data_IF_748836255485
#
_entry.id   IF_748836255485
#
_cell.length_a   1.000
_cell.length_b   1.000
_cell.length_c   1.000
_cell.angle_alpha   90.00
_cell.angle_beta   90.00
_cell.angle_gamma   90.00
#
_symmetry.space_group_name_H-M   'P 1'
#
loop_
_entity.id
_entity.type
_entity.pdbx_description
1 polymer ?
#
# COMPACT_ATOMS: atom_id res chain seq x y z
N UNK A 1 11.94 20.18 9.19
CA UNK A 1 13.41 19.91 8.83
C UNK A 1 14.02 18.68 8.89
N UNK A 2 14.09 18.23 8.36
CA UNK A 2 14.92 16.77 9.48
C UNK A 2 16.52 16.45 8.51
N UNK A 3 17.68 16.47 9.75
CA UNK A 3 18.68 16.00 8.99
C UNK A 3 19.70 14.35 9.23
N UNK A 4 20.22 13.57 8.93
CA UNK A 4 20.15 11.81 8.94
C UNK A 4 19.36 11.51 9.99
N UNK A 5 17.85 11.30 9.52
CA UNK A 5 16.57 11.04 10.35
C UNK A 5 16.88 9.02 10.10
N UNK A 6 17.65 9.00 11.62
CA UNK A 6 16.57 7.47 11.21
C UNK A 6 15.44 7.35 12.00
N UNK A 7 14.56 6.96 10.83
CA UNK A 7 13.83 5.78 10.76
C UNK A 7 13.83 4.83 11.02
N UNK A 8 14.85 3.91 11.09
CA UNK A 8 14.44 2.77 11.49
C UNK A 8 13.82 2.74 12.62
N UNK A 9 12.61 1.53 12.48
CA UNK A 9 12.29 0.78 13.82
C UNK A 9 11.63 1.14 14.92
N UNK A 10 11.15 2.61 14.62
CA UNK A 10 9.92 3.02 15.69
C UNK A 10 8.69 2.28 15.79
N UNK A 11 8.57 1.53 14.41
CA UNK A 11 7.20 1.21 14.05
C UNK A 11 7.21 0.24 12.68
N UNK A 12 7.97 -1.16 13.48
CA UNK A 12 7.91 -2.38 11.98
C UNK A 12 6.76 -2.45 11.51
N UNK A 13 7.01 -2.93 9.88
CA UNK A 13 5.96 -2.99 8.88
C UNK A 13 5.48 -4.18 9.63
N UNK A 14 4.18 -4.81 9.24
CA UNK A 14 3.98 -6.11 9.56
C UNK A 14 3.91 -6.63 8.26
N UNK A 15 4.67 -8.42 8.44
CA UNK A 15 4.81 -8.84 7.50
C UNK A 15 3.45 -9.30 6.41
N UNK A 16 3.78 -9.22 5.11
CA UNK A 16 2.95 -9.78 4.49
C UNK A 16 3.38 -11.02 3.20
N UNK A 17 2.31 -11.73 3.04
CA UNK A 17 2.97 -12.94 2.34
C UNK A 17 3.65 -12.56 0.37
N UNK A 18 4.68 -12.04 0.21
CA UNK A 18 5.46 -11.92 -0.51
C UNK A 18 5.47 -13.04 -1.78
N UNK A 19 4.55 -14.44 -1.51
CA UNK A 19 4.84 -15.36 -2.67
C UNK A 19 3.95 -15.24 -3.97
N UNK A 20 4.29 -15.89 -5.41
CA UNK A 20 3.33 -15.42 -6.48
C UNK A 20 2.78 -14.49 -6.60
N UNK A 21 3.22 -12.98 -6.22
CA UNK A 21 3.14 -12.11 -6.59
C UNK A 21 3.03 -11.12 -8.07
N UNK A 22 1.96 -10.99 -8.31
CA UNK A 22 2.40 -10.13 -9.70
C UNK A 22 2.49 -8.79 -9.55
N UNK A 23 1.86 -8.19 -8.66
CA UNK A 23 2.28 -6.74 -8.64
C UNK A 23 3.33 -6.38 -6.59
N UNK A 24 4.04 -5.53 -6.84
CA UNK A 24 4.97 -4.75 -5.84
C UNK A 24 4.11 -4.96 -4.55
N UNK A 25 4.52 -5.59 -3.31
CA UNK A 25 3.66 -5.11 -2.15
C UNK A 25 3.59 -3.60 -1.54
N UNK A 26 2.37 -3.20 -1.23
CA UNK A 26 1.88 -1.61 -1.18
C UNK A 26 2.46 -1.58 0.90
N UNK A 27 3.11 -0.95 1.46
CA UNK A 27 3.53 -0.48 2.27
C UNK A 27 3.14 0.42 3.02
N UNK A 28 2.18 1.34 4.11
CA UNK A 28 1.67 2.37 4.57
C UNK A 28 2.94 3.04 4.77
N UNK A 29 3.33 4.54 4.90
CA UNK A 29 3.92 5.74 5.55
C UNK A 29 3.62 5.20 6.93
N UNK A 30 4.58 5.29 7.74
CA UNK A 30 4.94 5.03 9.17
C UNK A 30 5.70 6.19 10.14
N UNK A 31 6.84 6.66 8.90
CA UNK A 31 7.59 7.76 9.31
C UNK A 31 6.74 9.07 9.77
N UNK A 32 7.14 9.51 11.15
CA UNK A 32 6.24 10.90 11.09
C UNK A 32 6.43 12.35 10.74
N UNK A 33 7.91 12.27 9.58
CA UNK A 33 8.20 13.36 9.20
C UNK A 33 7.17 13.25 7.65
N UNK A 34 7.07 12.46 7.59
CA UNK A 34 5.72 12.52 5.92
C UNK A 34 4.83 11.93 6.70
N UNK A 35 4.29 11.77 7.34
CA UNK A 35 2.90 11.85 8.42
C UNK A 35 2.14 13.00 8.12
N UNK A 36 3.01 13.69 8.96
CA UNK A 36 2.29 14.86 9.31
C UNK A 36 1.94 15.91 8.25
N UNK A 37 0.50 15.85 7.97
CA UNK A 37 -0.01 16.75 7.16
C UNK A 37 -0.10 15.87 5.31
N UNK A 38 0.74 14.69 5.41
CA UNK A 38 -0.15 14.01 4.22
C UNK A 38 -0.59 14.14 3.31
N UNK A 39 -2.05 14.39 4.27
CA UNK A 39 -3.89 14.30 3.50
C UNK A 39 -3.36 14.74 2.29
N UNK A 40 -2.64 16.29 2.70
CA UNK A 40 -2.28 17.24 1.05
C UNK A 40 -2.08 16.63 -0.16
N UNK A 41 -1.27 15.45 -0.06
CA UNK A 41 -0.12 15.00 -1.11
C UNK A 41 -1.37 14.11 -1.70
N UNK A 42 -2.36 13.33 -1.25
CA UNK A 42 -3.00 12.27 -2.06
C UNK A 42 -4.05 12.74 -2.70
N UNK A 43 -4.42 12.25 -4.04
CA UNK A 43 -4.93 12.23 -5.14
C UNK A 43 -5.20 11.25 -5.63
N UNK A 44 -6.06 11.29 -6.88
CA UNK A 44 -6.77 9.87 -7.24
C UNK A 44 -5.75 8.43 -7.92
N UNK A 45 -4.60 8.86 -8.64
CA UNK A 45 -3.38 8.26 -8.50
C UNK A 45 -2.54 8.48 -7.67
N UNK A 46 -2.20 7.39 -7.14
CA UNK A 46 -0.56 7.90 -6.06
C UNK A 46 0.40 8.26 -6.83
N UNK A 47 0.55 9.41 -6.95
CA UNK A 47 1.68 9.97 -7.52
C UNK A 47 2.99 10.29 -6.75
N UNK A 48 2.24 10.30 -5.71
CA UNK A 48 3.28 10.73 -4.25
C UNK A 48 3.01 9.27 -3.45
N UNK A 49 4.04 8.59 -3.01
CA UNK A 49 4.36 7.75 -2.34
C UNK A 49 6.04 7.80 -1.43
N UNK A 50 5.53 8.18 -0.49
CA UNK A 50 6.66 9.08 0.39
C UNK A 50 8.11 7.27 1.05
N UNK A 51 7.52 6.19 0.83
CA UNK A 51 8.54 5.05 1.20
C UNK A 51 9.24 5.05 -0.24
N UNK A 52 8.81 5.56 -1.36
CA UNK A 52 10.46 5.51 -2.16
C UNK A 52 11.82 6.21 -1.95
N UNK A 53 11.83 6.95 -0.60
CA UNK A 53 12.60 7.71 -0.34
C UNK A 53 13.16 6.65 0.53
N UNK A 54 14.37 6.23 0.90
CA UNK A 54 14.39 4.79 1.41
C UNK A 54 15.41 5.54 2.42
N UNK A 55 16.48 5.93 1.99
CA UNK A 55 17.64 6.39 2.80
C UNK A 55 17.93 7.92 3.19
N UNK A 56 16.88 8.80 3.52
CA UNK A 56 16.71 10.53 3.44
C UNK A 56 18.17 10.79 4.35
N UNK A 57 19.42 11.39 3.69
CA UNK A 57 20.42 12.06 4.37
C UNK A 57 20.22 13.22 4.74
N UNK A 58 18.76 14.33 4.48
CA UNK A 58 18.15 15.65 5.26
C UNK A 58 17.05 15.74 3.98
N UNK A 59 16.32 16.95 4.92
CA UNK A 59 14.84 16.84 3.88
C UNK A 59 14.43 17.99 4.82
N UNK A 60 13.37 19.35 3.80
CA UNK A 60 12.75 20.15 4.04
C UNK A 60 11.10 19.77 3.97
N UNK A 61 10.11 20.06 5.14
CA UNK A 61 8.90 19.95 4.71
C UNK A 61 8.03 21.25 5.32
N UNK A 62 7.14 21.67 4.13
CA UNK A 62 6.11 22.46 4.74
C UNK A 62 4.69 22.09 4.23
N UNK A 63 3.75 22.36 5.42
CA UNK A 63 2.61 22.18 5.20
C UNK A 63 1.70 23.33 5.64
N UNK A 64 0.38 23.88 4.98
CA UNK A 64 -0.07 24.74 5.69
C UNK A 64 -1.50 25.14 4.53
N UNK A 65 -1.76 26.04 5.07
CA UNK A 65 -3.29 26.93 4.11
C UNK A 65 -2.97 28.24 5.04
N UNK A 66 -3.66 28.87 3.67
CA UNK A 66 -3.82 30.11 3.48
C UNK A 66 -5.03 30.70 2.87
N UNK A 67 -5.87 31.07 3.55
CA UNK A 67 -7.14 31.46 3.47
C UNK A 67 -8.02 29.87 2.97
N UNK A 68 -8.13 29.96 1.48
CA UNK A 68 -8.44 28.52 1.03
C UNK A 68 -7.96 27.72 -0.21
N UNK A 69 -6.28 28.68 0.04
CA UNK A 69 -5.54 27.52 -0.89
C UNK A 69 -4.72 26.91 0.49
N UNK A 70 -4.35 25.36 0.41
CA UNK A 70 -3.72 24.21 1.01
C UNK A 70 -2.17 24.01 0.23
N UNK A 71 -1.41 24.50 0.69
CA UNK A 71 -0.23 24.52 -0.02
C UNK A 71 0.66 23.16 1.16
N UNK A 72 1.19 22.03 0.23
CA UNK A 72 2.28 21.53 0.84
C UNK A 72 3.52 21.15 -0.13
N UNK A 73 5.26 21.34 0.57
CA UNK A 73 5.81 21.25 -0.20
C UNK A 73 7.03 20.01 0.44
N UNK A 74 7.66 19.08 -0.37
CA UNK A 74 8.11 18.31 0.19
C UNK A 74 10.25 18.84 -0.92
N UNK A 75 11.16 18.74 0.35
CA UNK A 75 12.67 18.54 -0.80
C UNK A 75 13.28 17.44 0.43
N UNK A 76 13.73 16.37 -0.19
CA UNK A 76 14.55 15.50 0.15
C UNK A 76 15.84 14.72 -0.76
N UNK A 77 17.15 14.82 -0.11
CA UNK A 77 18.20 14.05 -0.53
C UNK A 77 17.94 12.71 -0.11
N UNK A 78 17.88 11.89 -0.66
CA UNK A 78 17.90 10.45 -0.36
C UNK A 78 19.64 9.79 -1.01
N UNK A 79 20.37 8.73 -0.06
CA UNK A 79 21.38 8.67 -0.27
C UNK A 79 21.28 7.38 -0.95
N UNK A 80 20.41 6.69 -1.55
CA UNK A 80 20.31 5.51 -1.86
C UNK A 80 19.94 4.20 -1.61
N UNK A 81 20.20 3.41 -1.68
CA UNK A 81 19.99 1.85 -0.86
C UNK A 81 19.09 1.26 -0.80
N UNK A 82 16.97 1.40 -1.38
CA UNK A 82 16.31 0.91 -0.97
C UNK A 82 16.01 0.08 -2.21
N UNK A 83 15.96 -1.06 -2.64
CA UNK A 83 15.31 -1.52 -3.89
C UNK A 83 14.13 -1.61 -4.05
N UNK A 84 13.58 -0.52 -5.35
CA UNK A 84 12.49 0.16 -5.76
C UNK A 84 12.08 -1.40 -6.15
N UNK A 85 11.31 -2.24 -5.05
CA UNK A 85 10.39 -3.17 -6.26
C UNK A 85 9.20 -3.13 -7.10
N UNK A 86 9.73 -3.41 -7.97
CA UNK A 86 9.28 -3.13 -9.01
C UNK A 86 7.83 -2.17 -9.38
N UNK A 87 8.52 -1.22 -9.90
CA UNK A 87 7.21 -0.26 -10.47
C UNK A 87 6.72 -0.59 -12.47
N UNK A 88 5.77 -0.61 -12.10
CA UNK A 88 5.09 -0.58 -13.37
C UNK A 88 5.86 -1.57 -14.75
N UNK A 89 5.55 -2.67 -14.46
CA UNK A 89 5.59 -3.75 -15.04
C UNK A 89 7.01 -4.04 -16.05
N UNK A 90 8.12 -3.30 -15.58
CA UNK A 90 9.31 -3.63 -15.85
C UNK A 90 9.86 -4.72 -14.72
N UNK A 91 11.67 -4.91 -15.22
CA UNK A 91 12.02 -5.55 -14.08
C UNK A 91 12.07 -5.21 -13.15
N UNK A 92 12.36 -5.79 -11.91
CA UNK A 92 12.54 -5.38 -10.84
C UNK A 92 13.59 -4.88 -10.35
N UNK A 93 14.30 -4.39 -11.02
CA UNK A 93 15.90 -4.11 -11.35
C UNK A 93 16.45 -2.87 -10.83
N UNK A 94 15.46 -1.85 -10.30
CA UNK A 94 15.96 -0.69 -10.20
C UNK A 94 16.59 -0.23 -8.69
N UNK A 95 17.97 -0.47 -8.62
CA UNK A 95 18.20 0.16 -7.90
C UNK A 95 18.32 1.37 -7.51
N UNK A 96 18.04 2.41 -6.92
CA UNK A 96 17.56 3.29 -6.73
C UNK A 96 19.15 4.14 -5.92
N UNK A 97 19.59 4.48 -6.88
CA UNK A 97 20.65 5.10 -6.62
C UNK A 97 20.31 6.90 -5.70
N UNK A 98 21.90 7.41 -5.25
CA UNK A 98 21.37 8.51 -4.40
C UNK A 98 20.62 9.69 -5.07
N UNK A 99 19.85 10.24 -4.60
CA UNK A 99 18.89 11.69 -5.82
C UNK A 99 18.46 12.00 -4.99
N UNK A 100 17.09 13.38 -5.79
CA UNK A 100 16.76 14.27 -5.06
C UNK A 100 14.85 13.88 -5.40
N UNK A 101 14.27 14.12 -4.57
CA UNK A 101 12.82 14.06 -4.39
C UNK A 101 12.46 15.48 -3.56
N UNK A 102 11.69 16.48 -5.49
CA UNK A 102 11.11 17.44 -4.45
C UNK A 102 9.63 17.33 -5.34
N UNK A 103 8.30 17.48 -4.38
CA UNK A 103 7.24 17.76 -4.39
C UNK A 103 6.27 18.46 -3.69
N UNK A 104 5.37 18.85 -4.75
CA UNK A 104 4.56 20.26 -4.68
C UNK A 104 3.13 20.05 -4.66
N UNK A 105 2.47 20.97 -4.14
CA UNK A 105 1.40 20.20 -3.98
C UNK A 105 0.39 21.39 -3.79
N UNK A 106 -0.91 22.12 -4.68
CA UNK A 106 -1.03 23.43 -4.07
C UNK A 106 -2.84 22.85 -4.15
N UNK A 107 -3.45 22.93 -3.21
CA UNK A 107 -4.96 22.89 -3.53
C UNK A 107 -5.75 23.70 -3.25
N UNK A 108 -7.05 23.87 -3.96
CA UNK A 108 -7.82 25.82 -3.83
C UNK A 108 -9.15 25.26 -3.41
N UNK A 109 -9.25 25.24 -2.22
CA UNK A 109 -10.99 25.13 -1.46
C UNK A 109 -11.80 25.83 -2.13
N UNK A 110 -13.07 25.45 -3.05
CA UNK A 110 -14.35 26.11 -3.22
C UNK A 110 -15.68 25.49 -2.35
N UNK A 111 -15.89 26.39 -1.55
CA UNK A 111 -16.80 25.81 -0.48
C UNK A 111 -16.27 25.15 0.53
N UNK A 112 -17.82 24.13 0.79
CA UNK A 112 -17.41 23.20 1.80
C UNK A 112 -16.92 21.72 1.09
N UNK A 113 -17.54 21.97 0.33
CA UNK A 113 -17.18 20.48 -0.49
C UNK A 113 -16.30 20.30 -1.83
N UNK A 114 -15.77 21.01 -2.30
CA UNK A 114 -15.23 21.55 -3.52
C UNK A 114 -13.72 21.92 -3.60
N UNK A 115 -13.04 21.06 -4.10
CA UNK A 115 -11.78 21.57 -4.32
C UNK A 115 -11.06 21.46 -5.91
N UNK A 116 -9.81 22.18 -6.62
CA UNK A 116 -9.70 21.92 -7.49
C UNK A 116 -7.94 22.17 -6.73
N UNK A 117 -6.81 21.27 -7.64
CA UNK A 117 -5.44 20.97 -7.69
C UNK A 117 -4.52 20.82 -8.43
N UNK A 118 -3.09 21.20 -7.87
CA UNK A 118 -2.36 21.04 -8.74
C UNK A 118 -1.12 20.41 -7.89
N UNK A 119 -0.53 19.32 -8.49
CA UNK A 119 0.87 18.48 -8.12
C UNK A 119 1.89 18.48 -8.98
N UNK A 120 3.53 18.97 -8.13
CA UNK A 120 4.34 18.22 -9.50
C UNK A 120 5.05 17.30 -8.39
N UNK A 121 5.85 16.28 -8.78
CA UNK A 121 6.56 15.30 -8.21
C UNK A 121 7.91 15.22 -9.26
N UNK A 122 9.11 15.67 -8.43
CA UNK A 122 10.34 15.49 -9.52
C UNK A 122 10.93 14.28 -8.48
N UNK A 123 11.94 13.88 -9.58
CA UNK A 123 12.95 13.00 -8.92
C UNK A 123 13.99 12.54 -10.16
N UNK A 124 15.11 13.19 -9.16
CA UNK A 124 16.46 13.40 -9.97
C UNK A 124 17.38 12.26 -9.50
N UNK A 125 17.43 11.17 -10.01
CA UNK A 125 19.01 10.17 -9.56
C UNK A 125 20.44 10.74 -9.84
N UNK A 126 21.21 10.58 -8.99
CA UNK A 126 22.63 10.82 -9.54
C UNK A 126 23.31 9.53 -10.25
N UNK A 127 24.32 9.38 -11.05
CA UNK A 127 24.73 8.36 -12.03
C UNK A 127 25.18 7.27 -10.33
N UNK A 128 25.21 5.94 -10.74
CA UNK A 128 25.56 4.84 -9.40
C UNK A 128 26.87 4.64 -10.06
N UNK A 129 27.84 4.25 -9.44
CA UNK A 129 28.86 3.48 -9.84
C UNK A 129 29.09 2.38 -9.51
N UNK A 130 29.87 0.92 -9.49
CA UNK A 130 30.36 0.39 -8.92
C UNK A 130 31.49 0.11 -9.12
N UNK A 131 32.87 0.40 -8.05
CA UNK A 131 33.89 0.53 -8.17
C UNK A 131 34.17 1.44 -10.16
N UNK A 132 34.97 0.82 -11.05
CA UNK A 132 35.19 1.47 -12.32
C UNK A 132 34.53 1.10 -13.12
N UNK A 133 33.14 0.80 -13.24
CA UNK A 133 32.03 0.36 -13.58
C UNK A 133 30.70 1.34 -12.94
N UNK A 134 30.51 2.51 -14.13
CA UNK A 134 29.04 3.08 -14.21
C UNK A 134 27.39 2.17 -14.46
N UNK A 135 26.89 2.05 -13.63
CA UNK A 135 25.95 1.34 -13.29
C UNK A 135 24.67 1.71 -13.74
N UNK A 136 24.42 2.69 -13.86
CA UNK A 136 23.50 3.78 -14.16
C UNK A 136 24.26 5.74 -14.50
N UNK A 137 24.64 6.12 -15.27
CA UNK A 137 23.86 7.57 -15.67
C UNK A 137 23.10 8.05 -15.22
N UNK A 138 22.65 9.09 -14.41
CA UNK A 138 22.38 9.54 -13.43
C UNK A 138 20.64 9.91 -14.29
N UNK A 139 19.39 9.78 -14.10
CA UNK A 139 18.44 9.89 -14.62
C UNK A 139 16.99 10.89 -14.27
N UNK A 140 16.24 11.60 -14.42
CA UNK A 140 15.10 12.27 -14.33
C UNK A 140 13.77 12.10 -14.65
N UNK A 141 12.63 11.71 -13.60
CA UNK A 141 11.36 11.54 -13.56
C UNK A 141 10.71 13.00 -13.46
N UNK A 142 10.00 13.73 -13.94
CA UNK A 142 8.86 14.61 -13.60
C UNK A 142 7.38 14.51 -13.90
N UNK A 143 6.73 14.05 -12.83
CA UNK A 143 5.41 14.41 -12.77
C UNK A 143 4.38 15.62 -12.30
N UNK A 144 3.43 16.10 -12.97
CA UNK A 144 2.50 17.07 -13.00
C UNK A 144 1.31 16.89 -13.28
N UNK A 145 0.27 17.03 -12.40
CA UNK A 145 -1.09 16.71 -12.14
C UNK A 145 -1.83 18.25 -12.16
N UNK A 146 -2.88 17.87 -12.60
CA UNK A 146 -4.12 18.60 -12.46
C UNK A 146 -5.06 17.81 -11.49
N UNK A 147 -6.19 17.91 -10.77
CA UNK A 147 -7.07 17.32 -10.14
C UNK A 147 -8.59 18.71 -9.24
N UNK A 148 -9.58 17.65 -10.40
CA UNK A 148 -10.59 18.39 -9.26
C UNK A 148 -11.64 17.13 -8.41
N UNK A 149 -12.04 17.76 -6.78
CA UNK A 149 -12.78 16.92 -6.75
C UNK A 149 -14.02 18.11 -6.31
N UNK A 150 -15.72 18.33 -6.93
CA UNK A 150 -16.56 18.48 -7.37
C UNK A 150 -17.79 18.14 -6.67
N UNK A 151 -18.67 18.31 -5.64
CA UNK A 151 -19.74 18.32 -5.12
C UNK A 151 -21.11 18.93 -6.28
N UNK A 152 -21.50 18.63 -7.29
CA UNK A 152 -22.28 18.80 -8.99
C UNK A 152 -23.69 19.14 -8.16
N UNK A 153 -24.19 18.57 -6.65
CA UNK A 153 -25.56 18.54 -6.32
C UNK A 153 -25.10 18.05 -4.96
N UNK A 154 -26.21 17.63 -4.10
CA UNK A 154 -26.47 17.22 -2.53
C UNK A 154 -26.17 15.61 -2.66
N UNK A 155 -25.95 15.01 -4.44
CA UNK A 155 -25.94 13.53 -4.29
C UNK A 155 -25.21 12.99 -5.64
N UNK A 156 -24.55 14.29 -5.81
CA UNK A 156 -23.65 13.68 -7.01
C UNK A 156 -22.28 14.26 -7.01
N UNK A 157 -21.34 13.78 -7.20
CA UNK A 157 -20.33 14.05 -6.67
C UNK A 157 -19.09 13.51 -8.24
N UNK A 158 -18.16 14.35 -8.30
CA UNK A 158 -17.10 14.45 -9.30
C UNK A 158 -15.61 14.32 -8.85
N UNK A 159 -15.09 12.98 -9.32
CA UNK A 159 -13.55 13.41 -9.03
C UNK A 159 -12.99 12.43 -10.25
N UNK A 160 -11.99 13.52 -10.71
CA UNK A 160 -11.05 13.82 -11.80
C UNK A 160 -9.70 14.71 -11.86
N UNK A 161 -9.05 13.52 -12.49
CA UNK A 161 -7.38 13.89 -12.65
C UNK A 161 -6.89 13.76 -14.17
N UNK A 162 -6.47 14.39 -14.05
CA UNK A 162 -4.80 14.15 -15.56
C UNK A 162 -3.86 14.45 -15.24
N UNK A 163 -3.07 13.37 -15.76
CA UNK A 163 -1.36 13.78 -15.03
C UNK A 163 -0.42 13.68 -16.65
N UNK A 164 0.39 14.21 -16.47
CA UNK A 164 1.44 13.86 -17.37
C UNK A 164 2.93 13.69 -16.67
N UNK A 165 3.34 12.66 -17.25
CA UNK A 165 4.88 12.42 -16.84
C UNK A 165 6.14 12.30 -18.34
N UNK A 166 7.40 12.66 -17.43
CA UNK A 166 8.65 12.86 -18.22
C UNK A 166 9.74 12.08 -17.76
N UNK A 167 10.34 11.11 -18.31
CA UNK A 167 11.20 10.51 -18.12
C UNK A 167 12.56 10.44 -18.63
N UNK A 168 13.48 10.74 -18.24
CA UNK A 168 14.63 10.48 -18.79
C UNK A 168 15.89 9.59 -18.16
N UNK A 169 16.26 8.43 -19.14
CA UNK A 169 17.59 7.62 -18.27
C UNK A 169 18.27 7.34 -19.44
N UNK A 170 19.75 7.68 -18.72
CA UNK A 170 20.59 7.40 -19.22
C UNK A 170 21.37 6.24 -18.95
N UNK A 171 21.37 5.04 -20.13
CA UNK A 171 21.88 3.33 -19.41
C UNK A 171 22.92 3.26 -20.35
N UNK A 172 23.83 2.80 -20.23
CA UNK A 172 25.19 2.73 -20.59
C UNK A 172 24.69 1.45 -21.39
N UNK A 173 24.64 0.98 -22.59
CA UNK A 173 24.77 -0.15 -23.31
C UNK A 173 26.15 -0.40 -24.19
N UNK A 174 26.84 -1.45 -23.45
CA UNK A 174 28.50 -1.57 -24.86
C UNK A 174 29.04 -0.99 -24.59
N UNK A 175 29.36 -0.19 -23.36
CA UNK A 175 29.74 1.47 -23.12
C UNK A 175 29.86 2.08 -23.41
N UNK A 176 28.31 2.83 -24.80
CA UNK A 176 27.77 4.08 -24.94
C UNK A 176 26.83 4.28 -24.18
N UNK A 177 26.51 5.47 -24.09
CA UNK A 177 25.13 6.30 -23.79
C UNK A 177 24.34 6.67 -24.26
N UNK A 178 22.90 5.54 -23.72
CA UNK A 178 22.14 5.30 -24.49
C UNK A 178 21.31 6.51 -23.68
N UNK A 179 21.16 7.76 -24.28
CA UNK A 179 19.55 8.34 -23.57
C UNK A 179 17.97 7.81 -24.12
N UNK A 180 17.69 7.09 -23.27
CA UNK A 180 15.73 7.19 -23.75
C UNK A 180 15.09 8.44 -22.68
N UNK A 181 14.15 9.07 -23.52
CA UNK A 181 13.25 9.76 -22.97
C UNK A 181 11.60 9.35 -23.53
N UNK A 182 11.06 9.49 -21.93
CA UNK A 182 9.44 8.94 -22.59
C UNK A 182 8.61 9.88 -21.90
N UNK A 183 7.50 10.22 -22.60
CA UNK A 183 6.91 11.06 -22.01
C UNK A 183 5.33 10.78 -22.22
N UNK A 184 4.75 10.29 -20.94
CA UNK A 184 2.96 9.91 -21.61
C UNK A 184 2.00 10.82 -20.34
N UNK A 185 0.73 10.29 -20.73
CA UNK A 185 -0.08 10.93 -19.81
C UNK A 185 -0.83 9.32 -19.14
N UNK A 186 -1.65 10.17 -17.92
CA UNK A 186 -2.40 9.17 -17.10
C UNK A 186 -3.94 10.52 -17.02
N UNK A 187 -4.82 9.59 -17.09
CA UNK A 187 -6.02 10.71 -16.99
C UNK A 187 -7.10 9.40 -16.24
N UNK A 188 -7.71 9.83 -15.32
CA UNK A 188 -9.34 9.69 -14.32
C UNK A 188 -10.71 10.04 -14.22
N UNK A 189 -11.52 9.54 -14.10
CA UNK A 189 -12.65 10.28 -13.86
C UNK A 189 -13.76 9.57 -13.13
N UNK A 190 -14.12 10.26 -12.01
CA UNK A 190 -15.04 9.23 -11.12
C UNK A 190 -16.44 9.73 -10.88
N UNK A 191 -17.56 9.58 -11.40
CA UNK A 191 -19.08 9.80 -10.87
C UNK A 191 -19.49 8.93 -9.63
N UNK A 192 -20.26 10.08 -8.49
CA UNK A 192 -20.83 9.32 -7.28
C UNK A 192 -21.95 9.49 -7.04
N UNK A 193 -22.88 8.92 -6.80
CA UNK A 193 -24.52 9.54 -7.02
C UNK A 193 -24.46 8.60 -4.92
N UNK A 194 -25.15 9.23 -4.35
CA UNK A 194 -25.46 8.80 -3.08
C UNK A 194 -26.42 9.48 -2.62
N UNK A 195 -27.86 8.59 -1.85
CA UNK A 195 -29.18 9.34 -1.29
C UNK A 195 -29.49 9.15 0.33
N UNK A 196 -28.19 8.50 0.28
CA UNK A 196 -28.15 7.52 1.79
C UNK A 196 -28.89 6.27 1.70
N UNK A 197 -29.66 5.52 0.28
CA UNK A 197 -29.96 4.56 0.76
C UNK A 197 -28.99 3.46 -0.29
N UNK A 198 -28.93 4.30 -1.65
CA UNK A 198 -27.90 4.20 -3.02
C UNK A 198 -26.90 4.63 -3.07
N UNK A 199 -26.17 3.84 -3.56
CA UNK A 199 -24.88 4.19 -4.49
C UNK A 199 -24.69 3.76 -5.17
N UNK A 200 -23.93 4.97 -6.32
CA UNK A 200 -23.36 4.64 -7.52
C UNK A 200 -22.05 5.09 -7.85
N UNK A 201 -21.07 4.22 -8.26
CA UNK A 201 -19.97 5.03 -8.60
C UNK A 201 -19.67 4.22 -9.90
N UNK A 202 -18.76 5.20 -10.89
CA UNK A 202 -18.66 4.92 -12.41
C UNK A 202 -17.63 5.39 -12.32
N UNK A 203 -16.42 4.68 -12.15
CA UNK A 203 -14.88 5.24 -12.54
C UNK A 203 -14.53 4.77 -14.12
N UNK A 204 -13.99 5.52 -14.50
CA UNK A 204 -12.80 5.56 -15.32
C UNK A 204 -11.62 6.05 -15.27
N UNK A 205 -10.11 5.20 -16.15
CA UNK A 205 -8.90 5.30 -15.85
C UNK A 205 -8.28 5.19 -17.23
N UNK A 206 -7.29 6.11 -17.84
CA UNK A 206 -6.32 5.50 -18.66
C UNK A 206 -5.33 6.07 -17.84
N UNK A 207 -4.02 5.05 -18.62
CA UNK A 207 -2.61 5.22 -17.71
C UNK A 207 -1.89 4.74 -19.55
N UNK A 208 -1.30 5.57 -20.03
CA UNK A 208 -0.06 5.28 -20.80
C UNK A 208 1.09 4.27 -20.88
N UNK A 209 1.56 3.88 -21.50
CA UNK A 209 2.23 2.26 -21.71
C UNK A 209 3.81 2.91 -21.44
N UNK A 210 4.26 4.27 -22.05
CA UNK A 210 5.44 5.28 -21.30
C UNK A 210 5.22 6.57 -20.26
N UNK A 211 3.98 5.95 -19.27
CA UNK A 211 3.88 6.94 -18.25
C UNK A 211 4.56 6.70 -16.80
N UNK A 212 5.52 7.16 -16.55
CA UNK A 212 5.90 6.77 -15.00
C UNK A 212 6.06 7.94 -14.13
N UNK A 213 6.19 7.34 -12.71
CA UNK A 213 6.06 8.11 -11.85
C UNK A 213 6.95 7.48 -10.43
N UNK A 214 7.89 7.75 -10.79
CA UNK A 214 8.89 7.36 -9.68
C UNK A 214 8.66 7.70 -7.91
N UNK A 215 8.41 8.88 -8.34
CA UNK A 215 7.99 9.54 -7.11
C UNK A 215 6.27 8.81 -6.12
N UNK A 216 5.95 8.21 -7.00
CA UNK A 216 4.65 7.25 -6.86
C UNK A 216 4.83 5.96 -6.77
N UNK A 217 3.11 5.38 -6.53
CA UNK A 217 3.02 3.78 -6.32
C UNK A 217 1.71 3.58 -7.58
N UNK A 218 2.53 2.91 -8.73
CA UNK A 218 1.81 2.80 -9.49
C UNK A 218 2.23 0.78 -9.96
N UNK A 219 1.51 0.22 -9.97
CA UNK A 219 1.84 -1.06 -10.13
C UNK A 219 1.18 -1.89 -11.29
N UNK A 220 1.05 -1.14 -12.49
CA UNK A 220 0.56 -1.17 -13.59
C UNK A 220 0.76 0.19 -14.67
N UNK A 221 0.93 0.11 -15.97
CA UNK A 221 0.82 1.20 -16.99
C UNK A 221 0.07 0.14 -18.02
N UNK A 222 0.02 0.97 -19.19
CA UNK A 222 -0.69 0.51 -20.30
C UNK A 222 -1.74 -0.43 -20.34
N UNK A 223 -2.94 0.75 -19.59
CA UNK A 223 -4.30 -0.13 -19.36
C UNK A 223 -5.10 1.41 -19.62
N UNK A 224 -6.54 0.62 -20.35
CA UNK A 224 -8.11 1.28 -20.04
C UNK A 224 -8.72 0.44 -18.98
N UNK A 225 -9.43 1.42 -17.92
CA UNK A 225 -10.01 0.39 -16.71
C UNK A 225 -11.58 1.14 -16.86
N UNK A 226 -12.75 0.94 -16.57
CA UNK A 226 -13.64 1.16 -16.21
C UNK A 226 -14.32 0.18 -15.47
N UNK A 227 -14.84 0.78 -14.24
CA UNK A 227 -15.08 -0.16 -12.84
C UNK A 227 -16.80 0.70 -12.56
N UNK A 228 -17.52 -0.30 -11.97
CA UNK A 228 -18.83 -0.23 -11.79
C UNK A 228 -18.96 -0.42 -10.44
N UNK A 229 -19.66 0.12 -9.55
CA UNK A 229 -19.70 -0.15 -7.75
C UNK A 229 -21.02 0.48 -7.76
N UNK A 230 -22.06 -0.56 -7.29
CA UNK A 230 -23.37 0.02 -7.01
C UNK A 230 -23.97 -0.69 -5.96
N UNK A 231 -24.43 -0.18 -4.88
CA UNK A 231 -25.14 -0.93 -3.98
C UNK A 231 -26.45 -0.30 -3.54
N UNK A 232 -27.00 -0.90 -1.97
CA UNK A 232 -28.45 -0.35 -1.86
C UNK A 232 -28.55 -0.92 0.02
N UNK A 233 -28.77 0.12 0.49
CA UNK A 233 -29.14 -0.24 2.06
C UNK A 233 -30.07 -0.93 2.62
N UNK A 234 -30.66 -1.77 3.08
CA UNK A 234 -31.64 -2.44 3.40
C UNK A 234 -31.70 -2.37 5.10
N UNK A 235 -32.54 -1.97 5.81
CA UNK A 235 -33.02 -2.40 7.59
C UNK A 235 -34.33 -2.73 7.36
N UNK A 236 -33.51 -4.07 7.66
CA UNK A 236 -34.89 -5.44 8.24
C UNK A 236 -35.06 -4.39 9.68
N UNK A 237 -36.70 -4.41 9.86
CA UNK A 237 -36.86 -4.19 11.32
C UNK A 237 -37.34 -5.39 12.21
N UNK A 238 -35.71 -6.00 12.63
CA UNK A 238 -36.11 -7.53 13.57
C UNK A 238 -34.49 -7.52 14.49
N UNK A 239 -34.92 -8.46 15.05
CA UNK A 239 -33.57 -8.46 16.35
C UNK A 239 -32.16 -9.00 16.34
N UNK A 240 -31.91 -9.29 14.81
CA UNK A 240 -31.27 -9.98 14.76
C UNK A 240 -29.80 -8.97 13.75
N UNK A 241 -30.73 -8.42 12.36
CA UNK A 241 -30.10 -7.64 11.44
C UNK A 241 -29.83 -6.11 12.08
N UNK A 242 -29.47 -5.63 11.52
CA UNK A 242 -29.06 -3.84 11.38
C UNK A 242 -29.49 -3.73 10.46
N UNK A 243 -28.81 -3.92 9.64
CA UNK A 243 -29.13 -3.67 8.09
C UNK A 243 -28.08 -4.84 6.69
N UNK A 244 -28.61 -5.08 5.95
CA UNK A 244 -27.62 -5.82 4.41
C UNK A 244 -28.05 -5.12 3.71
N UNK A 245 -26.60 -5.08 3.00
CA UNK A 245 -26.04 -4.46 1.82
C UNK A 245 -25.65 -5.05 0.79
N UNK A 246 -26.61 -5.53 -0.50
CA UNK A 246 -26.51 -6.10 -1.48
C UNK A 246 -25.06 -5.07 -2.54
N UNK A 247 -24.05 -5.22 -2.93
CA UNK A 247 -23.51 -4.50 -3.71
C UNK A 247 -22.81 -5.47 -4.97
N UNK A 248 -22.74 -4.76 -6.14
CA UNK A 248 -22.25 -5.22 -7.31
C UNK A 248 -21.28 -4.31 -7.44
N UNK A 249 -19.87 -4.81 -7.54
CA UNK A 249 -18.68 -4.50 -8.00
C UNK A 249 -17.99 -5.32 -9.04
N UNK A 250 -17.88 -4.12 -10.03
CA UNK A 250 -16.35 -5.15 -11.03
C UNK A 250 -15.91 -4.12 -12.17
N UNK A 251 -15.13 -4.38 -13.22
CA UNK A 251 -14.67 -3.83 -13.94
C UNK A 251 -13.95 -4.61 -15.30
N UNK A 252 -14.18 -4.19 -16.42
CA UNK A 252 -13.22 -4.16 -17.50
C UNK A 252 -11.83 -3.63 -18.00
N UNK A 253 -10.71 -3.93 -17.95
CA UNK A 253 -9.38 -3.47 -18.43
C UNK A 253 -9.06 -3.95 -19.55
N UNK A 254 -8.55 -3.26 -20.65
CA UNK A 254 -8.22 -3.09 -22.03
C UNK A 254 -6.34 -2.38 -21.84
N UNK A 255 -6.00 -3.08 -22.81
CA UNK A 255 -4.68 -2.71 -23.18
C UNK A 255 -4.62 -1.25 -24.33
N UNK A 256 -3.60 -0.54 -24.88
CA UNK A 256 -3.61 0.27 -25.27
C UNK A 256 -4.17 0.11 -27.17
N UNK A 257 -3.98 -1.13 -27.17
CA UNK A 257 -4.99 -1.97 -28.35
C UNK A 257 -6.20 -1.96 -28.24
N UNK A 258 -6.56 -2.11 -27.00
CA UNK A 258 -8.24 -2.38 -26.90
C UNK A 258 -8.12 -4.19 -27.07
N UNK A 259 -7.42 -4.86 -26.19
CA UNK A 259 -7.65 -6.12 -26.13
C UNK A 259 -7.95 -6.19 -24.69
N UNK A 260 -8.75 -6.88 -24.09
CA UNK A 260 -9.16 -7.21 -22.81
C UNK A 260 -8.04 -7.96 -22.07
N UNK A 261 -7.33 -7.03 -21.19
CA UNK A 261 -6.46 -7.32 -20.41
C UNK A 261 -7.02 -8.95 -18.91
N UNK A 262 -7.73 -7.82 -18.67
CA UNK A 262 -8.45 -8.50 -17.35
C UNK A 262 -10.01 -7.78 -17.19
N UNK A 263 -10.79 -8.64 -16.36
CA UNK A 263 -12.44 -8.31 -15.86
C UNK A 263 -12.68 -9.02 -14.75
N UNK A 264 -13.30 -8.42 -13.87
CA UNK A 264 -13.86 -8.70 -12.86
C UNK A 264 -15.01 -8.59 -12.35
N UNK A 265 -15.92 -9.32 -11.76
CA UNK A 265 -17.01 -9.01 -11.47
C UNK A 265 -17.13 -9.47 -10.21
N UNK A 266 -17.92 -9.01 -9.07
CA UNK A 266 -18.11 -8.85 -7.86
C UNK A 266 -19.76 -8.85 -7.01
N UNK A 267 -20.51 -10.11 -7.40
CA UNK A 267 -21.65 -10.04 -6.33
C UNK A 267 -21.37 -10.10 -4.83
N UNK A 268 -21.44 -9.01 -3.92
CA UNK A 268 -21.15 -9.15 -2.73
C UNK A 268 -22.33 -8.93 -1.54
N UNK A 269 -22.35 -9.35 -0.39
CA UNK A 269 -23.57 -8.76 0.66
C UNK A 269 -22.75 -8.77 1.94
N UNK A 270 -23.08 -7.18 2.45
CA UNK A 270 -22.68 -7.08 3.54
C UNK A 270 -23.82 -7.30 4.87
N UNK A 271 -23.26 -8.02 5.73
CA UNK A 271 -24.50 -8.09 6.81
C UNK A 271 -23.73 -7.98 8.29
N UNK A 272 -24.39 -6.53 8.09
CA UNK A 272 -24.49 -6.09 10.04
C UNK A 272 -25.50 -6.42 10.92
N UNK A 273 -24.71 -7.22 11.77
CA UNK A 273 -25.78 -7.40 12.83
C UNK A 273 -26.35 -6.57 13.94
N UNK A 274 -27.56 -7.10 15.07
CA UNK A 274 -27.40 -6.05 16.24
C UNK A 274 -26.44 -6.13 17.10
N UNK A 275 -25.34 -6.98 17.05
CA UNK A 275 -23.94 -7.27 17.95
C UNK A 275 -22.99 -6.44 17.63
N UNK A 276 -23.20 -5.75 16.71
CA UNK A 276 -21.58 -5.19 16.48
C UNK A 276 -20.79 -6.70 15.60
N UNK A 277 -21.74 -7.04 14.82
CA UNK A 277 -20.75 -8.72 13.89
C UNK A 277 -21.38 -7.90 12.43
N UNK A 278 -20.03 -8.01 11.85
CA UNK A 278 -20.33 -7.65 10.46
C UNK A 278 -19.34 -9.31 9.63
N UNK A 279 -20.25 -9.25 8.76
CA UNK A 279 -20.20 -10.39 7.82
C UNK A 279 -20.21 -9.54 6.13
N UNK A 280 -18.93 -10.22 5.69
CA UNK A 280 -18.79 -10.16 3.90
C UNK A 280 -18.94 -10.98 3.32
N UNK A 281 -20.31 -11.20 2.63
CA UNK A 281 -19.68 -12.70 1.42
C UNK A 281 -19.83 -12.10 0.39
N UNK A 282 -18.73 -12.32 -0.25
CA UNK A 282 -18.23 -12.35 -1.84
C UNK A 282 -18.05 -13.30 -2.67
N UNK A 283 -18.58 -13.25 -3.80
CA UNK A 283 -18.48 -14.39 -5.09
C UNK A 283 -17.81 -13.81 -6.15
N UNK A 284 -16.82 -13.69 -7.12
CA UNK A 284 -15.78 -13.41 -7.78
C UNK A 284 -15.85 -14.03 -8.90
N UNK A 285 -15.97 -13.48 -9.96
CA UNK A 285 -16.03 -14.38 -11.43
C UNK A 285 -15.10 -13.23 -11.95
N UNK A 286 -13.65 -13.94 -12.65
CA UNK A 286 -12.99 -12.65 -13.23
C UNK A 286 -12.05 -13.93 -14.71
N UNK A 287 -11.33 -12.90 -15.14
CA UNK A 287 -10.38 -13.54 -16.17
C UNK A 287 -9.32 -12.28 -16.57
N UNK A 288 -8.22 -12.87 -16.18
CA UNK A 288 -6.59 -12.28 -16.27
C UNK A 288 -5.92 -12.78 -17.45
N UNK A 289 -5.51 -11.98 -17.94
CA UNK A 289 -4.20 -12.41 -18.97
C UNK A 289 -2.94 -12.19 -18.68
N UNK A 290 -1.95 -13.22 -18.96
CA UNK A 290 -0.99 -12.85 -18.47
C UNK A 290 0.11 -14.35 -19.76
N UNK A 291 1.71 -13.52 -20.06
CA UNK A 291 1.98 -13.85 -20.59
C UNK A 291 1.30 -14.40 -21.98
N UNK A 292 0.20 -13.82 -22.91
CA UNK A 292 -0.42 -13.82 -23.63
C UNK A 292 -1.62 -15.34 -23.51
N UNK A 293 -1.58 -15.88 -22.70
CA UNK A 293 -2.83 -16.44 -22.27
C UNK A 293 -3.97 -15.88 -21.76
N UNK A 294 -4.80 -15.99 -21.52
CA UNK A 294 -6.16 -15.95 -20.73
C UNK A 294 -6.63 -17.37 -19.55
N UNK A 295 -6.41 -16.33 -18.63
CA UNK A 295 -7.33 -17.11 -17.42
C UNK A 295 -8.01 -16.99 -16.72
N UNK A 296 -9.53 -17.74 -16.86
CA UNK A 296 -10.50 -17.75 -16.22
C UNK A 296 -10.71 -18.23 -14.85
N UNK A 297 -11.80 -17.68 -13.66
CA UNK A 297 -11.41 -18.27 -12.94
C UNK A 297 -12.17 -17.60 -11.74
N UNK A 298 -13.02 -18.39 -11.07
CA UNK A 298 -13.93 -17.83 -9.56
C UNK A 298 -13.55 -18.22 -8.04
N UNK A 299 -13.70 -17.12 -7.35
CA UNK A 299 -13.09 -17.22 -5.98
C UNK A 299 -14.65 -16.87 -5.14
N UNK A 300 -14.76 -17.65 -3.42
CA UNK A 300 -15.35 -17.07 -2.59
C UNK A 300 -14.50 -16.14 -1.60
N UNK A 301 -14.74 -15.65 -0.90
CA UNK A 301 -14.54 -14.43 0.12
C UNK A 301 -15.43 -14.39 1.38
N UNK A 302 -15.08 -14.69 2.10
CA UNK A 302 -16.12 -14.41 3.95
C UNK A 302 -15.10 -13.79 4.70
N UNK A 303 -15.40 -12.57 5.12
CA UNK A 303 -14.61 -11.58 6.03
C UNK A 303 -15.79 -11.63 7.23
N UNK A 304 -15.97 -11.95 8.19
CA UNK A 304 -15.94 -11.65 9.72
C UNK A 304 -15.91 -10.89 10.79
N UNK A 305 -15.78 -9.90 11.09
CA UNK A 305 -15.38 -9.39 12.41
C UNK A 305 -16.47 -9.03 13.55
N UNK A 306 -15.93 -8.95 15.20
CA UNK A 306 -16.94 -8.75 15.80
C UNK A 306 -16.15 -7.60 16.69
N UNK A 307 -16.84 -6.17 17.32
CA UNK A 307 -16.03 -5.10 17.99
C UNK A 307 -17.24 -5.13 19.09
N UNK A 308 -18.03 -6.57 19.38
CA UNK A 308 -19.17 -6.13 20.67
C UNK A 308 -18.11 -6.26 22.32
N UNK A 309 -17.44 -7.02 22.38
CA UNK A 309 -16.62 -7.11 23.64
C UNK A 309 -15.44 -6.19 23.30
N UNK A 310 -15.28 -5.44 24.25
CA UNK A 310 -14.34 -4.24 24.64
C UNK A 310 -12.99 -4.95 24.88
N UNK A 311 -13.06 -6.39 25.68
CA UNK A 311 -12.03 -7.08 25.95
C UNK A 311 -11.37 -7.83 24.85
N UNK A 312 -12.05 -8.45 23.51
CA UNK A 312 -11.64 -9.08 22.66
C UNK A 312 -12.32 -8.85 21.08
N UNK A 313 -11.72 -8.09 20.44
CA UNK A 313 -12.13 -7.91 18.93
C UNK A 313 -11.16 -8.67 18.08
N UNK A 314 -12.10 -10.00 17.31
CA UNK A 314 -11.56 -10.67 16.64
C UNK A 314 -12.26 -10.34 14.63
N UNK A 315 -11.19 -11.00 14.44
CA UNK A 315 -11.42 -10.72 12.38
C UNK A 315 -10.95 -11.67 12.03
N UNK A 316 -11.37 -12.32 11.02
CA UNK A 316 -11.66 -13.04 10.07
C UNK A 316 -11.86 -13.33 8.59
N UNK A 317 -10.87 -13.26 7.73
CA UNK A 317 -10.90 -13.62 6.26
C UNK A 317 -10.68 -15.08 5.58
N UNK A 318 -11.45 -15.79 4.89
CA UNK A 318 -11.40 -16.62 4.21
C UNK A 318 -11.40 -16.55 2.78
N UNK A 319 -10.80 -16.28 1.42
CA UNK A 319 -10.67 -16.44 0.50
C UNK A 319 -10.10 -18.45 -0.56
N UNK A 320 -11.45 -18.99 -1.17
CA UNK A 320 -11.01 -19.96 -1.67
C UNK A 320 -11.32 -19.91 -2.96
N UNK A 321 -11.14 -20.38 -3.89
CA UNK A 321 -10.86 -20.75 -5.15
C UNK A 321 -9.99 -21.18 -6.37
N UNK A 322 -10.36 -20.13 -7.83
CA UNK A 322 -9.25 -20.55 -8.57
C UNK A 322 -8.20 -19.23 -8.50
N UNK A 323 -6.80 -19.83 -8.43
CA UNK A 323 -5.88 -18.92 -8.68
C UNK A 323 -4.84 -18.53 -9.80
N UNK A 324 -3.76 -17.98 -10.22
CA UNK A 324 -2.71 -17.94 -10.96
C UNK A 324 -1.62 -18.44 -10.29
N UNK A 325 -0.79 -19.57 -10.86
CA UNK A 325 0.29 -19.53 -10.30
C UNK A 325 1.17 -18.48 -11.70
N UNK A 326 1.79 -17.48 -11.15
CA UNK A 326 2.45 -16.47 -12.20
C UNK A 326 3.94 -17.19 -12.96
N UNK A 327 4.56 -17.88 -12.22
CA UNK A 327 5.38 -18.70 -12.21
C UNK A 327 7.04 -17.89 -11.73
N UNK A 328 7.87 -18.72 -12.02
CA UNK A 328 9.01 -17.55 -12.05
C UNK A 328 9.86 -17.88 -13.47
N UNK A 329 11.61 -17.65 -13.28
CA UNK A 329 12.31 -17.36 -14.29
C UNK A 329 12.14 -18.99 -15.19
N UNK A 330 12.15 -19.95 -14.72
CA UNK A 330 11.98 -21.69 -15.09
C UNK A 330 10.69 -21.99 -15.22
N UNK A 331 9.65 -21.98 -14.58
CA UNK A 331 8.54 -22.45 -14.63
C UNK A 331 7.16 -21.24 -15.59
N UNK A 332 6.31 -21.92 -16.34
CA UNK A 332 5.02 -21.66 -16.79
C UNK A 332 4.06 -21.83 -16.12
N UNK A 333 3.18 -20.02 -16.19
CA UNK A 333 1.98 -19.83 -15.61
C UNK A 333 0.86 -21.04 -15.89
N UNK A 334 0.12 -21.30 -14.67
CA UNK A 334 -0.87 -22.37 -15.02
C UNK A 334 -2.48 -21.22 -13.59
N UNK A 335 -3.73 -22.02 -14.06
CA UNK A 335 -4.07 -22.20 -12.90
C UNK A 335 -4.01 -23.33 -12.37
N UNK A 336 -4.69 -22.91 -10.90
CA UNK A 336 -4.51 -23.70 -9.45
C UNK A 336 -5.86 -23.46 -8.80
N UNK A 337 -5.82 -24.06 -7.85
CA UNK A 337 -6.55 -23.59 -6.51
C UNK A 337 -5.58 -22.94 -5.14
N UNK A 338 -6.23 -21.75 -5.10
CA UNK A 338 -6.05 -20.90 -4.21
C UNK A 338 -6.64 -20.99 -2.67
N UNK A 339 -6.21 -20.98 -1.22
CA UNK A 339 -6.81 -21.05 -0.27
C UNK A 339 -6.02 -19.77 0.66
N UNK A 340 -6.82 -18.55 0.68
CA UNK A 340 -6.26 -17.58 2.20
C UNK A 340 -7.32 -17.97 3.01
N UNK A 341 -6.21 -17.49 4.21
CA UNK A 341 -6.99 -17.58 5.60
C UNK A 341 -6.38 -16.02 6.16
N UNK A 342 -6.90 -15.47 7.12
CA UNK A 342 -6.05 -14.44 7.59
C UNK A 342 -7.06 -14.58 8.98
N UNK A 343 -6.83 -14.65 10.22
CA UNK A 343 -7.30 -14.24 11.30
C UNK A 343 -6.69 -13.37 12.33
N UNK A 344 -7.35 -12.29 13.25
CA UNK A 344 -6.55 -11.29 13.81
C UNK A 344 -7.15 -11.39 14.79
N UNK A 345 -7.04 -10.67 15.63
CA UNK A 345 -7.56 -10.60 17.04
C UNK A 345 -6.76 -9.46 18.36
N UNK A 346 -7.57 -9.02 18.69
CA UNK A 346 -7.01 -7.81 19.52
C UNK A 346 -7.41 -8.12 20.81
N UNK A 347 -6.68 -8.42 22.11
CA UNK A 347 -7.00 -8.89 23.42
C UNK A 347 -6.63 -7.23 24.01
N UNK A 348 -7.81 -6.95 25.09
CA UNK A 348 -7.32 -5.96 26.32
C UNK A 348 -8.33 -6.52 27.25
N UNK A 349 -7.01 -7.61 28.07
CA UNK A 349 -7.32 -8.62 29.36
C UNK A 349 -7.03 -7.11 30.73
N UNK A 350 -6.75 -5.94 30.23
CA UNK A 350 -6.80 -4.78 31.56
C UNK A 350 -6.71 -3.41 30.58
N UNK A 351 -6.56 -2.14 31.11
CA UNK A 351 -6.72 -1.19 30.55
C UNK A 351 -5.22 -0.73 29.82
N UNK A 352 -4.19 -1.80 30.26
CA UNK A 352 -2.82 -1.25 30.34
C UNK A 352 -2.48 -2.31 29.37
N UNK A 353 -2.96 -3.36 29.31
CA UNK A 353 -2.09 -4.74 28.23
C UNK A 353 -3.18 -4.63 27.01
N UNK A 354 -2.33 -4.58 26.02
CA UNK A 354 -3.23 -4.43 24.80
C UNK A 354 -2.46 -6.11 24.02
N UNK A 355 -2.99 -6.55 23.70
CA UNK A 355 -2.41 -8.00 22.51
C UNK A 355 -2.79 -8.01 21.56
N UNK A 356 -2.40 -7.74 20.10
CA UNK A 356 -2.32 -7.95 19.13
C UNK A 356 -2.17 -8.96 18.50
N UNK A 357 -3.19 -9.74 18.01
CA UNK A 357 -2.29 -11.68 17.61
C UNK A 357 -2.83 -11.26 15.59
N UNK A 358 -1.87 -11.76 15.58
CA UNK A 358 -2.35 -12.34 13.25
C UNK A 358 -1.67 -13.48 13.34
N UNK A 359 -2.12 -13.80 11.99
CA UNK A 359 -1.46 -15.44 11.62
C UNK A 359 -2.56 -15.35 10.22
N UNK A 360 -1.43 -15.34 8.93
CA UNK A 360 -2.44 -15.30 8.01
C UNK A 360 -1.11 -16.55 7.09
N UNK A 361 -2.47 -16.98 6.52
CA UNK A 361 -1.80 -18.13 5.45
C UNK A 361 -2.22 -18.51 4.01
N UNK A 362 -1.34 -18.48 3.43
CA UNK A 362 -1.75 -18.81 1.83
C UNK A 362 -1.18 -19.75 1.16
N UNK A 363 -2.00 -21.22 0.51
CA UNK A 363 -1.69 -21.97 -0.03
C UNK A 363 -2.46 -22.59 -0.99
N UNK A 364 -1.29 -22.62 -1.99
CA UNK A 364 -1.68 -22.94 -3.21
C UNK A 364 -1.34 -24.30 -4.13
N UNK A 365 -2.47 -25.20 -5.11
CA UNK A 365 -2.14 -26.42 -5.13
C UNK A 365 -2.57 -26.60 -6.82
N UNK A 366 -2.33 -27.05 -7.39
CA UNK A 366 -2.54 -27.78 -8.93
C UNK A 366 -3.58 -27.75 -9.17
N UNK A 367 -3.81 -28.63 -8.11
CA UNK A 367 -5.72 -29.21 -8.08
C UNK A 367 -6.25 -29.85 -6.79
N UNK A 368 -7.48 -28.34 -6.61
CA UNK A 368 -8.28 -28.83 -5.13
C UNK A 368 -7.73 -29.13 -3.83
N UNK A 369 -6.34 -28.79 -3.83
CA UNK A 369 -5.67 -29.42 -2.46
C UNK A 369 -4.43 -30.66 -2.75
N UNK A 370 -4.55 -30.71 -4.01
CA UNK A 370 -3.26 -31.91 -4.76
C UNK A 370 -2.13 -31.18 -5.15
N UNK A 371 -1.19 -31.74 -5.02
CA UNK A 371 0.27 -31.24 -5.77
C UNK A 371 0.56 -29.60 -5.17
N UNK A 372 0.53 -29.95 -3.97
CA UNK A 372 1.36 -28.17 -2.89
C UNK A 372 1.89 -27.77 -3.95
N UNK A 373 2.24 -26.40 -4.10
CA UNK A 373 3.12 -25.70 -4.65
C UNK A 373 3.54 -24.77 -3.58
N UNK A 374 2.96 -24.26 -2.94
CA UNK A 374 3.75 -23.09 -1.33
C UNK A 374 2.50 -23.80 -0.59
N UNK A 375 2.64 -23.25 0.81
CA UNK A 375 2.00 -23.53 1.77
C UNK A 375 3.08 -22.60 3.04
N UNK A 376 2.53 -20.98 3.00
CA UNK A 376 3.15 -19.98 3.71
C UNK A 376 2.34 -19.35 4.56
N UNK A 377 2.63 -19.48 5.81
CA UNK A 377 2.55 -19.19 6.98
C UNK A 377 3.43 -17.15 7.94
N UNK A 378 2.31 -16.51 7.75
CA UNK A 378 2.70 -15.31 8.55
C UNK A 378 2.06 -15.48 10.09
N UNK A 379 2.90 -15.21 10.98
CA UNK A 379 2.39 -15.50 12.52
C UNK A 379 3.11 -13.92 13.04
N UNK A 380 2.66 -12.66 13.84
CA UNK A 380 2.45 -11.94 14.25
C UNK A 380 1.72 -11.67 16.02
N UNK A 381 2.53 -11.27 17.02
CA UNK A 381 2.22 -11.19 17.81
C UNK A 381 2.76 -9.67 18.93
N UNK A 382 2.00 -8.52 18.57
CA UNK A 382 1.83 -7.19 18.79
C UNK A 382 1.48 -6.53 20.35
N UNK A 383 2.51 -6.94 21.48
CA UNK A 383 2.22 -6.82 22.95
C UNK A 383 2.67 -5.36 23.54
N UNK A 384 1.66 -5.02 23.93
CA UNK A 384 1.71 -3.42 24.73
C UNK A 384 1.35 -3.15 25.75
N UNK A 385 2.65 -3.05 26.61
CA UNK A 385 1.83 -2.34 28.24
C UNK A 385 2.66 -1.93 28.52
N UNK A 386 1.45 -0.79 29.27
CA UNK A 386 1.06 0.52 29.48
C UNK A 386 1.59 0.35 31.20
N UNK A 387 2.66 0.95 31.76
CA UNK A 387 3.45 1.04 33.36
C UNK A 387 2.72 2.28 34.05
N UNK A 388 2.70 3.07 33.07
CA UNK A 388 2.35 4.82 33.47
C UNK A 388 1.62 5.53 32.53
N UNK A 389 1.42 6.24 32.70
CA UNK A 389 0.60 7.57 31.82
C UNK A 389 1.66 7.69 30.65
N UNK A 390 3.42 7.82 30.99
CA UNK A 390 4.54 8.26 30.54
C UNK A 390 5.20 7.23 29.94
N UNK A 391 5.30 6.12 30.43
CA UNK A 391 6.07 4.55 30.30
C UNK A 391 5.45 3.54 29.78
N UNK A 392 5.53 2.91 28.37
CA UNK A 392 5.71 1.81 28.05
C UNK A 392 6.39 0.71 27.46
N UNK A 393 6.31 -0.44 26.92
CA UNK A 393 6.82 -1.56 26.28
C UNK A 393 6.24 -2.20 25.68
N UNK A 394 6.73 -1.86 24.37
CA UNK A 394 6.26 -2.99 22.98
C UNK A 394 7.12 -4.04 22.79
N UNK A 395 6.61 -5.41 22.42
CA UNK A 395 7.25 -6.53 21.94
C UNK A 395 6.52 -6.61 20.66
N UNK A 396 6.93 -7.20 19.72
CA UNK A 396 6.40 -7.54 18.38
C UNK A 396 7.41 -8.32 17.30
N UNK A 397 7.45 -10.00 17.99
CA UNK A 397 8.00 -11.15 17.17
C UNK A 397 6.94 -11.35 15.83
N UNK A 398 7.56 -11.42 15.09
CA UNK A 398 6.90 -11.77 13.53
C UNK A 398 7.69 -13.00 13.36
N UNK A 399 7.18 -13.98 12.67
CA UNK A 399 7.84 -14.94 11.69
C UNK A 399 6.98 -15.48 10.25
N UNK A 400 8.38 -15.67 9.37
CA UNK A 400 7.48 -16.20 8.19
C UNK A 400 7.93 -17.94 7.99
N UNK A 401 7.33 -18.35 7.30
CA UNK A 401 7.36 -20.14 7.36
C UNK A 401 8.33 -20.15 6.26
N UNK A 402 7.67 -18.88 5.07
CA UNK A 402 8.60 -19.31 3.76
C UNK A 402 9.98 -18.85 3.90
N UNK A 403 10.41 -17.75 4.45
CA UNK A 403 11.84 -17.19 4.32
C UNK A 403 12.25 -18.30 6.07
N UNK A 404 11.78 -18.78 6.72
CA UNK A 404 11.86 -19.24 7.94
C UNK A 404 12.61 -18.57 9.12
N UNK A 405 12.34 -17.38 8.68
CA UNK A 405 12.65 -15.74 9.27
C UNK A 405 11.65 -15.57 10.51
N UNK A 406 12.61 -15.17 11.42
CA UNK A 406 12.08 -14.46 12.84
C UNK A 406 12.57 -13.31 13.21
N UNK A 407 11.52 -12.24 13.20
CA UNK A 407 12.27 -10.95 13.35
C UNK A 407 11.32 -10.89 14.96
N UNK A 408 11.94 -9.68 15.54
CA UNK A 408 11.72 -9.32 17.24
C UNK A 408 11.99 -8.19 17.71
N UNK A 409 10.75 -7.15 17.68
CA UNK A 409 11.00 -5.84 17.88
C UNK A 409 11.05 -5.58 19.15
N UNK A 410 11.96 -4.64 19.91
CA UNK A 410 11.18 -4.26 21.63
C UNK A 410 11.56 -2.78 21.44
N UNK A 411 10.80 -2.47 21.94
CA UNK A 411 10.86 -0.51 22.50
C UNK A 411 9.94 -0.39 23.66
N UNK A 412 10.82 0.24 24.34
CA UNK A 412 10.66 0.93 25.82
C UNK A 412 10.26 2.57 25.28
N UNK A 413 9.39 3.23 25.22
CA UNK A 413 9.14 4.61 25.23
C UNK A 413 8.58 5.25 26.60
N UNK A 414 9.20 6.60 26.61
CA UNK A 414 8.90 7.11 28.18
C UNK A 414 8.66 8.67 27.41
N UNK A 415 7.41 8.59 27.90
CA UNK A 415 7.01 10.04 27.13
C UNK A 415 7.13 11.44 28.09
N UNK A 416 8.13 12.43 27.61
CA UNK A 416 8.31 13.48 28.33
C UNK A 416 7.44 14.80 28.61
N UNK A 417 6.72 14.72 27.68
CA UNK A 417 5.42 15.38 27.23
C UNK A 417 4.77 15.39 26.18
N UNK A 418 3.52 15.79 25.69
CA UNK A 418 2.62 15.83 24.42
C UNK A 418 3.94 16.33 23.13
N UNK A 419 4.38 15.24 22.22
CA UNK A 419 5.17 15.34 21.48
C UNK A 419 6.63 15.32 21.36
N UNK A 420 7.33 14.96 22.63
CA UNK A 420 8.63 14.45 23.18
C UNK A 420 8.79 13.47 23.82
N UNK A 421 9.77 12.18 23.20
CA UNK A 421 9.30 11.38 24.07
C UNK A 421 11.10 10.56 23.96
N UNK A 422 11.56 9.86 24.64
CA UNK A 422 12.39 9.05 24.29
C UNK A 422 12.06 7.08 24.45
N UNK A 423 12.65 7.46 23.45
CA UNK A 423 12.77 5.87 23.14
C UNK A 423 13.92 4.63 23.09
N UNK A 424 14.37 3.27 23.62
CA UNK A 424 15.38 2.76 23.64
C UNK A 424 14.47 1.01 23.11
N UNK A 425 15.45 0.98 22.00
CA UNK A 425 14.56 -0.17 21.12
C UNK A 425 15.91 -1.02 21.02
N UNK A 426 15.23 -2.03 20.49
CA UNK A 426 16.34 -3.41 19.84
C UNK A 426 15.38 -4.19 18.93
N UNK A 427 16.10 -4.86 17.81
CA UNK A 427 15.82 -5.17 16.57
C UNK A 427 16.48 -6.40 16.70
N UNK A 428 15.99 -7.62 16.17
CA UNK A 428 16.65 -8.69 16.53
C UNK A 428 16.08 -9.72 15.17
N UNK A 429 17.15 -10.19 13.89
CA UNK A 429 16.61 -11.07 13.39
C UNK A 429 17.37 -12.39 13.31
N UNK A 430 16.75 -13.17 12.89
CA UNK A 430 17.18 -14.53 13.45
C UNK A 430 16.68 -15.45 11.56
N UNK A 431 17.55 -16.63 11.27
CA UNK A 431 17.09 -16.79 9.82
C UNK A 431 17.13 -18.97 10.70
N UNK A 432 16.49 -19.61 10.22
CA UNK A 432 16.43 -20.68 9.81
C UNK A 432 17.64 -21.16 9.30
N UNK A 433 18.87 -22.21 10.19
CA UNK A 433 19.83 -22.13 9.18
C UNK A 433 20.60 -24.28 9.88
N UNK A 434 20.36 -25.15 9.19
CA UNK A 434 20.34 -26.53 10.05
C UNK A 434 19.40 -26.86 10.89
N UNK A 435 17.89 -26.16 11.05
CA UNK A 435 17.30 -26.85 11.76
C UNK A 435 17.40 -25.95 12.97
N UNK A 436 17.83 -24.86 13.19
CA UNK A 436 18.28 -24.25 14.38
C UNK A 436 17.87 -22.43 14.00
N UNK A 437 17.34 -21.66 14.97
CA UNK A 437 17.35 -20.77 14.61
C UNK A 437 18.83 -19.64 15.04
N UNK A 438 19.52 -19.01 13.98
CA UNK A 438 20.67 -18.28 14.49
C UNK A 438 20.54 -17.11 14.24
N UNK A 439 20.94 -16.07 15.36
CA UNK A 439 20.51 -14.86 15.00
C UNK A 439 21.64 -13.98 14.00
N UNK A 440 20.84 -13.63 13.07
CA UNK A 440 21.94 -12.87 11.70
C UNK A 440 21.88 -11.38 11.68
N UNK A 441 21.10 -11.13 12.14
CA UNK A 441 21.50 -9.43 12.38
C UNK A 441 21.27 -9.19 14.06
N UNK A 442 21.65 -7.81 14.61
CA UNK A 442 20.43 -7.19 15.86
C UNK A 442 21.11 -5.46 16.10
N UNK A 443 20.22 -4.98 16.09
CA UNK A 443 20.45 -3.58 16.57
C UNK A 443 19.43 -3.06 17.53
N UNK A 444 20.63 -2.39 18.59
CA UNK A 444 19.96 -1.47 19.64
C UNK A 444 20.13 -0.12 19.33
N UNK A 445 19.19 0.89 19.79
CA UNK A 445 19.23 1.59 19.66
C UNK A 445 18.73 2.71 20.79
N UNK A 446 18.93 4.12 20.66
CA UNK A 446 18.10 5.20 21.89
C UNK A 446 18.24 6.39 20.84
N UNK A 447 16.74 6.77 20.96
CA UNK A 447 16.33 7.61 19.95
C UNK A 447 15.63 8.76 20.86
N UNK A 448 15.61 10.07 20.55
CA UNK A 448 15.07 11.65 21.31
C UNK A 448 14.25 12.05 20.34
N UNK A 449 12.87 12.08 20.48
CA UNK A 449 12.32 13.45 19.42
C UNK A 449 12.04 14.48 20.73
N UNK A 450 12.53 15.31 20.40
CA UNK A 450 11.96 16.71 20.93
C UNK A 450 10.84 17.37 20.58
N UNK A 451 9.90 18.13 20.76
CA UNK A 451 8.77 19.03 20.38
C UNK A 451 9.01 20.49 20.63
N UNK A 452 10.00 21.58 19.85
CA UNK A 452 9.44 22.82 20.48
C UNK A 452 8.19 23.13 19.91
N UNK A 453 7.20 23.66 21.51
CA UNK A 453 6.17 24.43 20.84
C UNK A 453 6.03 25.78 21.23
N UNK A 454 6.15 26.90 20.35
CA UNK A 454 5.89 28.28 20.90
C UNK A 454 3.88 28.81 21.46
#
# INVERSE_FOLDING_TARGET
ATVNPDFSQVEADALQIDVNQRYPLFYDEKRPFFLEGADIFGTAFDLIYTRRIADPACGAKLTGRLGHARVGAIAVRDDGGGTLAGVGGGPADGVSGPGWFQLGRLAWEMGESSSVGALVALHQTDGAADGDVVVADGGSNAVWALDADLRLSRRWFFHGQVAGSRSRADTLVDGAALRTARNDVACGAEFDYTDGVRELQLFHQYVGPDFRAESGFLSRVDFRRTRVNSNFIVRPQNAVLRSVQPILDGYVMHDADGRIQEWWWSPMVDWRFQKQTHVLTEFDRWQERWLGRDYLGSRLLLEAENSRWREFAPSFECQIGDGIYYGDADSTSYLGWLERYELDGTLRPSPRLTVGLGAARDRFSRDHGRGVVYDVWTLGAKVTWQFTRELYVRLYPQYDTDAEHLDVDALVAYVLHPGSVVYLGYNGDADRLDGRHVATGHTAFLKVSYRFQR
#
